data_IF_392974412839
#
_entry.id   IF_392974412839
#
_cell.length_a   1.000
_cell.length_b   1.000
_cell.length_c   1.000
_cell.angle_alpha   90.00
_cell.angle_beta   90.00
_cell.angle_gamma   90.00
#
_symmetry.space_group_name_H-M   'P 1'
#
loop_
_entity.id
_entity.type
_entity.pdbx_description
1 polymer ?
#
# COMPACT_ATOMS: atom_id res chain seq x y z
N UNK A 1 33.42 72.42 -32.76
CA UNK A 1 32.42 71.24 -33.26
C UNK A 1 31.11 70.81 -32.62
N UNK A 2 29.79 71.29 -32.58
CA UNK A 2 29.23 70.28 -33.78
C UNK A 2 29.49 68.32 -33.48
N UNK A 3 28.67 67.75 -33.17
CA UNK A 3 27.35 67.53 -32.99
C UNK A 3 27.35 67.11 -31.99
N UNK A 4 26.05 66.80 -31.16
CA UNK A 4 24.56 67.14 -31.29
C UNK A 4 23.85 66.30 -29.59
N UNK A 5 22.35 67.33 -29.99
CA UNK A 5 21.50 66.71 -28.72
C UNK A 5 20.38 65.79 -29.41
N UNK A 6 20.32 64.52 -28.88
CA UNK A 6 19.35 63.70 -29.40
C UNK A 6 18.25 63.18 -28.61
N UNK A 7 17.03 63.97 -28.76
CA UNK A 7 16.06 63.44 -27.95
C UNK A 7 14.87 62.35 -28.34
N UNK A 8 14.42 61.34 -27.43
CA UNK A 8 13.11 60.13 -27.88
C UNK A 8 13.15 59.43 -26.36
N UNK A 9 11.76 59.89 -25.73
CA UNK A 9 10.98 59.33 -25.44
C UNK A 9 10.66 57.89 -24.69
N UNK A 10 10.89 58.24 -22.92
CA UNK A 10 10.25 56.99 -22.07
C UNK A 10 9.56 56.07 -23.00
N UNK A 11 9.90 54.91 -22.16
CA UNK A 11 8.88 53.53 -21.99
C UNK A 11 9.16 53.18 -20.11
N UNK A 12 7.78 53.25 -20.02
CA UNK A 12 7.49 52.56 -18.76
C UNK A 12 7.12 51.41 -18.48
N UNK A 13 8.22 50.62 -17.52
CA UNK A 13 7.06 49.44 -16.38
C UNK A 13 6.52 48.28 -17.58
N UNK A 14 7.33 47.48 -18.00
CA UNK A 14 6.76 45.85 -17.83
C UNK A 14 7.49 45.16 -16.99
N UNK A 15 7.69 44.19 -15.98
CA UNK A 15 6.35 43.32 -15.36
C UNK A 15 6.26 42.49 -15.22
N UNK A 16 6.80 41.80 -14.38
CA UNK A 16 6.80 40.05 -14.04
C UNK A 16 6.25 39.28 -14.57
N UNK A 17 6.89 38.55 -15.52
CA UNK A 17 6.64 37.33 -16.57
C UNK A 17 8.24 36.65 -16.63
N UNK A 18 7.95 35.25 -16.29
CA UNK A 18 7.30 34.10 -15.70
C UNK A 18 7.86 33.30 -14.62
N UNK A 19 7.20 33.88 -13.12
CA UNK A 19 7.64 32.92 -11.96
C UNK A 19 6.18 32.34 -12.39
N UNK A 20 5.23 31.32 -13.79
CA UNK A 20 4.23 31.07 -13.62
C UNK A 20 3.77 29.88 -14.10
N UNK A 21 5.12 28.61 -13.93
CA UNK A 21 5.36 27.30 -14.73
C UNK A 21 5.12 26.53 -14.05
N UNK A 22 5.83 26.73 -12.71
CA UNK A 22 6.44 25.68 -11.72
C UNK A 22 5.33 25.85 -10.41
N UNK A 23 4.34 26.45 -10.63
CA UNK A 23 3.26 25.90 -9.83
C UNK A 23 1.98 25.33 -10.23
N UNK A 24 1.82 24.91 -11.37
CA UNK A 24 1.05 24.36 -12.44
C UNK A 24 0.87 22.91 -11.82
N UNK A 25 2.70 22.16 -11.61
CA UNK A 25 2.56 20.79 -11.69
C UNK A 25 2.65 20.31 -10.60
N UNK A 26 2.92 21.17 -9.46
CA UNK A 26 2.29 20.82 -8.06
C UNK A 26 0.49 20.38 -7.99
N UNK A 27 -0.34 21.67 -8.01
CA UNK A 27 -1.90 21.42 -8.17
C UNK A 27 -2.30 19.85 -8.90
N UNK A 28 -1.39 19.64 -9.77
CA UNK A 28 -1.49 18.82 -10.86
C UNK A 28 -1.40 16.97 -10.57
N UNK A 29 -0.82 16.76 -9.14
CA UNK A 29 -0.18 15.64 -8.40
C UNK A 29 -1.26 15.73 -7.12
N UNK A 30 -1.53 16.51 -6.55
CA UNK A 30 -2.69 16.30 -5.73
C UNK A 30 -3.85 15.93 -5.88
N UNK A 31 -4.74 16.77 -6.76
CA UNK A 31 -6.32 16.31 -7.81
C UNK A 31 -6.15 15.13 -8.28
N UNK A 32 -5.15 14.73 -8.69
CA UNK A 32 -5.33 13.90 -9.23
C UNK A 32 -5.45 12.04 -8.24
N UNK A 33 -4.21 12.03 -7.42
CA UNK A 33 -4.65 11.37 -5.64
C UNK A 33 -6.43 11.35 -5.69
N UNK A 34 -6.36 12.96 -5.13
CA UNK A 34 -7.93 13.44 -4.95
C UNK A 34 -9.24 12.36 -5.90
N UNK A 35 -9.05 12.58 -7.10
CA UNK A 35 -9.73 12.08 -7.96
C UNK A 35 -9.67 10.60 -7.61
N UNK A 36 -8.62 9.96 -7.59
CA UNK A 36 -8.41 8.75 -8.07
C UNK A 36 -9.37 7.46 -6.49
N UNK A 37 -8.99 8.75 -5.31
CA UNK A 37 -9.46 8.11 -4.16
C UNK A 37 -11.22 8.99 -4.04
N UNK A 38 -12.08 9.23 -5.12
CA UNK A 38 -13.13 9.47 -5.11
C UNK A 38 -13.81 8.15 -5.65
N UNK A 39 -13.06 8.01 -6.86
CA UNK A 39 -13.44 6.52 -7.78
C UNK A 39 -13.53 5.15 -6.98
N UNK A 40 -12.44 5.48 -6.11
CA UNK A 40 -12.21 4.24 -5.31
C UNK A 40 -13.39 3.97 -4.09
N UNK A 41 -13.75 5.42 -3.52
CA UNK A 41 -15.44 5.56 -2.69
C UNK A 41 -16.67 5.34 -3.75
N UNK A 42 -16.24 5.34 -4.83
CA UNK A 42 -17.38 4.67 -6.13
C UNK A 42 -17.27 3.55 -6.73
N UNK A 43 -16.26 2.73 -6.17
CA UNK A 43 -16.20 1.31 -6.39
C UNK A 43 -15.82 1.58 -7.91
N UNK A 44 -15.40 2.02 -8.71
CA UNK A 44 -14.91 2.46 -9.85
C UNK A 44 -13.37 1.96 -10.04
N UNK A 45 -13.07 0.23 -9.68
CA UNK A 45 -11.73 0.60 -9.80
C UNK A 45 -10.88 0.49 -10.66
N UNK A 46 -11.80 0.23 -11.84
CA UNK A 46 -11.01 0.75 -13.20
C UNK A 46 -10.38 2.21 -13.48
N UNK A 47 -11.18 2.70 -13.38
CA UNK A 47 -11.06 4.51 -13.76
C UNK A 47 -10.12 4.88 -12.38
N UNK A 48 -10.41 4.12 -11.13
CA UNK A 48 -9.11 4.53 -10.12
C UNK A 48 -7.93 4.13 -10.71
N UNK A 49 -7.62 2.88 -11.38
CA UNK A 49 -6.37 2.17 -11.52
C UNK A 49 -5.49 3.50 -12.01
N UNK A 50 -6.48 3.47 -13.44
CA UNK A 50 -5.73 4.41 -14.74
C UNK A 50 -5.49 5.64 -14.18
N UNK A 51 -6.22 6.38 -13.22
CA UNK A 51 -5.91 7.58 -12.63
C UNK A 51 -4.56 7.98 -11.57
N UNK A 52 -4.71 6.52 -11.16
CA UNK A 52 -3.02 6.38 -9.93
C UNK A 52 -1.94 6.06 -10.59
N UNK A 53 -2.35 5.37 -12.25
CA UNK A 53 -1.12 5.26 -13.20
C UNK A 53 -0.34 6.34 -13.60
N UNK A 54 -1.38 7.20 -14.25
CA UNK A 54 -1.06 8.47 -14.53
C UNK A 54 -0.52 9.50 -13.44
N UNK A 55 -0.63 9.46 -11.97
CA UNK A 55 -0.36 9.69 -11.02
C UNK A 55 0.96 9.02 -10.72
N UNK A 56 1.39 7.91 -10.62
CA UNK A 56 2.81 7.19 -10.05
C UNK A 56 3.97 8.12 -10.72
N UNK A 57 3.93 8.14 -12.27
CA UNK A 57 4.86 8.79 -12.66
C UNK A 57 5.40 10.31 -12.50
N UNK A 58 4.61 10.51 -11.12
CA UNK A 58 5.01 12.45 -10.72
C UNK A 58 5.42 12.10 -9.66
N UNK A 59 6.69 12.56 -9.49
CA UNK A 59 7.49 12.64 -7.66
C UNK A 59 7.45 12.65 -6.57
N UNK A 60 5.84 14.03 -6.44
CA UNK A 60 5.71 14.48 -5.06
C UNK A 60 4.75 13.50 -4.21
N UNK A 61 4.02 12.74 -5.15
CA UNK A 61 2.71 11.57 -4.59
C UNK A 61 2.90 10.47 -5.29
N UNK A 62 3.95 10.28 -5.49
CA UNK A 62 4.49 8.62 -5.96
C UNK A 62 4.08 7.58 -5.30
N UNK A 63 4.52 7.72 -3.84
CA UNK A 63 3.97 6.63 -3.31
C UNK A 63 2.20 7.05 -2.48
N UNK A 64 1.98 7.40 -2.76
CA UNK A 64 0.24 7.81 -2.61
C UNK A 64 -0.49 6.87 -3.61
N UNK A 65 -0.18 7.25 -4.85
CA UNK A 65 -0.53 6.76 -6.04
C UNK A 65 -0.31 5.42 -6.67
N UNK A 66 0.80 4.43 -5.76
CA UNK A 66 1.23 3.69 -6.03
C UNK A 66 -0.13 2.41 -4.82
N UNK A 67 -0.22 3.29 -3.81
CA UNK A 67 -1.23 2.54 -2.52
C UNK A 67 -2.44 2.76 -3.37
N UNK A 68 -2.59 3.63 -4.17
CA UNK A 68 -4.12 3.63 -4.32
C UNK A 68 -3.69 2.82 -5.68
N UNK A 69 -3.42 2.43 -6.42
CA UNK A 69 -3.46 1.73 -7.61
C UNK A 69 -3.24 0.11 -7.20
N UNK A 70 -2.81 0.13 -6.07
CA UNK A 70 -2.48 -1.42 -4.97
C UNK A 70 -3.94 -1.55 -4.76
N UNK A 71 -4.39 -0.70 -4.38
CA UNK A 71 -6.03 -0.85 -3.63
C UNK A 71 -7.12 -0.96 -4.56
N UNK A 72 -6.67 -0.39 -6.22
CA UNK A 72 -7.75 -0.77 -6.96
C UNK A 72 -7.16 -2.01 -7.88
N UNK A 73 -6.19 -2.40 -7.69
CA UNK A 73 -6.01 -4.38 -8.02
C UNK A 73 -6.51 -5.16 -7.64
N UNK A 74 -6.59 -4.75 -6.01
CA UNK A 74 -6.68 -5.91 -4.85
C UNK A 74 -8.20 -5.77 -5.53
N UNK A 75 -9.46 -5.06 -5.76
CA UNK A 75 -10.75 -5.05 -5.75
C UNK A 75 -10.99 -5.71 -6.83
N UNK A 76 -10.15 -5.15 -8.00
CA UNK A 76 -10.17 -5.81 -9.36
C UNK A 76 -9.57 -7.62 -9.27
N UNK A 77 -9.58 -8.15 -7.77
CA UNK A 77 -8.88 -9.25 -8.33
C UNK A 77 -7.64 -9.81 -8.42
N UNK A 78 -7.18 -8.75 -9.25
CA UNK A 78 -5.62 -8.73 -10.18
C UNK A 78 -4.19 -8.55 -8.78
N UNK A 79 -4.26 -9.69 -7.95
CA UNK A 79 -3.43 -9.68 -6.47
C UNK A 79 -1.97 -9.63 -6.82
N UNK A 80 -1.62 -10.21 -8.16
CA UNK A 80 -0.38 -10.01 -8.24
C UNK A 80 0.10 -8.23 -8.59
N UNK A 81 -0.93 -7.90 -9.26
CA UNK A 81 -0.06 -6.22 -9.65
C UNK A 81 -0.60 -5.68 -7.97
N UNK A 82 -1.28 -5.64 -7.55
CA UNK A 82 -1.96 -5.44 -6.11
C UNK A 82 -0.72 -5.75 -5.52
N UNK A 83 -0.03 -6.50 -5.23
CA UNK A 83 1.29 -6.64 -4.38
C UNK A 83 2.17 -6.24 -5.15
N UNK A 84 2.66 -5.75 -5.97
CA UNK A 84 3.25 -5.15 -7.42
C UNK A 84 3.00 -3.69 -6.70
N UNK A 85 2.22 -3.22 -6.71
CA UNK A 85 1.71 -1.56 -6.40
C UNK A 85 2.13 -1.44 -4.63
N UNK A 86 1.77 -2.48 -4.00
CA UNK A 86 1.82 -2.31 -2.12
C UNK A 86 3.24 -2.18 -2.46
N UNK A 87 4.31 -2.97 -2.68
CA UNK A 87 5.58 -3.38 -2.32
C UNK A 87 6.09 -1.95 -2.34
N UNK A 88 6.07 -1.19 -4.52
CA UNK A 88 6.62 -0.43 -4.69
C UNK A 88 6.30 0.86 -3.67
N UNK A 89 4.68 1.23 -3.43
CA UNK A 89 4.19 2.18 -1.94
C UNK A 89 5.36 1.82 -1.04
N UNK A 90 5.77 0.83 -0.71
CA UNK A 90 6.23 0.85 0.60
C UNK A 90 8.03 0.91 0.55
N UNK A 91 8.21 1.16 -0.71
CA UNK A 91 9.91 1.20 -1.32
C UNK A 91 9.61 3.05 -1.18
N UNK A 92 9.12 3.43 -1.59
CA UNK A 92 8.78 4.55 -1.77
C UNK A 92 8.26 5.79 -0.44
N UNK A 93 8.23 5.00 0.59
CA UNK A 93 8.48 5.39 1.72
C UNK A 93 6.56 5.77 2.16
N UNK A 94 5.47 5.26 1.45
CA UNK A 94 4.34 5.57 2.00
C UNK A 94 4.15 4.94 3.50
N UNK A 95 2.97 5.77 4.30
CA UNK A 95 2.70 5.42 5.50
C UNK A 95 2.38 4.20 5.69
N UNK A 96 2.90 3.29 6.75
CA UNK A 96 2.76 1.79 7.14
C UNK A 96 1.48 1.98 7.80
N UNK A 97 0.89 0.86 7.30
CA UNK A 97 -0.79 0.76 8.56
C UNK A 97 -0.89 -0.82 7.94
N UNK A 98 -1.55 -1.46 9.55
CA UNK A 98 -2.25 -2.71 9.56
C UNK A 98 -3.08 -3.06 8.02
N UNK A 99 -3.83 -2.42 7.74
CA UNK A 99 -4.71 -2.86 6.35
C UNK A 99 -3.87 -2.53 5.45
N UNK A 100 -2.51 -1.60 5.11
CA UNK A 100 -1.55 -1.94 4.26
C UNK A 100 -1.18 -3.08 3.96
N UNK A 101 -0.62 -3.68 5.02
CA UNK A 101 0.00 -5.08 5.22
C UNK A 101 -0.68 -6.29 5.13
N UNK A 102 -2.41 -6.30 5.50
CA UNK A 102 -2.97 -7.01 5.48
C UNK A 102 -3.55 -7.25 3.84
N UNK A 103 -3.97 -6.12 3.40
CA UNK A 103 -4.30 -6.28 1.79
C UNK A 103 -2.64 -6.71 0.75
N UNK A 104 -1.77 -6.20 1.36
CA UNK A 104 -0.75 -7.22 0.61
C UNK A 104 -0.33 -8.78 1.15
N UNK A 105 -0.37 -9.22 2.10
CA UNK A 105 -0.71 -10.29 2.82
C UNK A 105 -1.65 -11.27 2.07
N UNK A 106 -2.50 -10.81 2.04
CA UNK A 106 -4.08 -11.47 1.08
C UNK A 106 -3.51 -11.34 -0.38
N UNK A 107 -2.88 -10.30 -1.31
CA UNK A 107 -2.30 -10.30 -2.22
C UNK A 107 -1.39 -11.54 -2.58
N UNK A 108 -0.35 -11.83 -1.65
CA UNK A 108 -0.07 -12.56 -1.51
C UNK A 108 -0.06 -14.58 -1.25
N UNK A 109 -1.13 -14.22 -0.40
CA UNK A 109 -1.71 -15.52 -0.24
C UNK A 109 -2.01 -15.72 -1.47
N UNK A 110 -3.31 -15.08 -2.67
CA UNK A 110 -4.06 -15.46 -3.31
C UNK A 110 -3.21 -15.36 -4.69
N UNK A 111 -2.00 -15.45 -4.47
CA UNK A 111 -1.07 -16.00 -5.75
C UNK A 111 -0.12 -16.78 -5.29
N UNK A 112 -0.14 -17.68 -4.18
CA UNK A 112 0.56 -18.28 -3.61
C UNK A 112 2.02 -18.02 -3.08
N UNK A 113 2.26 -16.95 -2.77
CA UNK A 113 3.50 -16.43 -2.14
C UNK A 113 3.71 -16.65 -0.91
N UNK A 114 3.32 -17.70 -0.19
CA UNK A 114 2.90 -17.68 1.18
C UNK A 114 4.10 -17.26 2.46
N UNK A 115 5.30 -17.36 2.03
CA UNK A 115 6.34 -16.72 2.66
C UNK A 115 6.20 -15.05 2.82
N UNK A 116 5.90 -14.83 1.54
CA UNK A 116 5.66 -13.33 1.78
C UNK A 116 4.17 -12.57 2.42
N UNK A 117 3.12 -13.59 1.89
CA UNK A 117 2.00 -13.32 2.97
C UNK A 117 2.09 -13.71 4.36
N UNK A 118 2.46 -14.04 5.18
CA UNK A 118 3.35 -14.30 6.34
C UNK A 118 3.71 -13.54 6.97
N UNK A 119 5.03 -12.86 6.48
CA UNK A 119 5.99 -11.38 6.92
C UNK A 119 4.97 -10.16 6.72
N UNK A 120 4.04 -10.78 5.62
CA UNK A 120 3.13 -9.42 5.35
C UNK A 120 2.02 -9.24 6.63
N UNK A 121 1.37 -10.00 7.12
CA UNK A 121 0.34 -10.37 8.12
C UNK A 121 0.71 -9.89 9.80
N UNK A 122 2.54 -10.95 9.77
CA UNK A 122 3.12 -10.64 10.62
C UNK A 122 3.69 -8.84 11.16
N UNK A 123 3.90 -8.29 10.52
CA UNK A 123 4.32 -6.83 9.75
C UNK A 123 3.38 -6.43 10.84
N UNK A 124 1.48 -6.47 9.94
CA UNK A 124 0.79 -5.68 10.24
C UNK A 124 -0.06 -6.01 11.65
N UNK A 125 -0.04 -7.40 12.34
CA UNK A 125 -0.36 -7.66 13.04
C UNK A 125 0.45 -7.17 14.07
N UNK A 126 1.30 -6.83 14.65
CA UNK A 126 2.29 -6.38 15.80
C UNK A 126 2.61 -4.68 15.65
N UNK A 127 1.39 -4.27 14.81
CA UNK A 127 1.33 -2.65 14.89
C UNK A 127 0.40 -2.21 15.39
N UNK A 128 0.82 -1.03 16.40
CA UNK A 128 -0.20 -0.65 17.65
C UNK A 128 -1.32 0.12 17.09
N UNK A 129 -1.48 0.21 15.66
CA UNK A 129 -2.41 0.67 15.03
C UNK A 129 -3.74 -0.02 14.25
N UNK A 130 -2.99 -1.38 14.69
CA UNK A 130 -4.10 -3.01 14.58
C UNK A 130 -5.17 -2.91 15.80
N UNK A 131 -6.43 -2.93 15.37
CA UNK A 131 -7.42 -3.33 16.34
C UNK A 131 -7.78 -4.60 16.25
N UNK A 132 -8.22 -5.18 17.61
CA UNK A 132 -7.98 -6.59 18.27
C UNK A 132 -8.81 -7.93 16.76
N UNK A 133 -9.68 -7.19 15.85
CA UNK A 133 -10.44 -8.16 15.24
C UNK A 133 -8.96 -7.83 14.18
N UNK A 134 -8.68 -7.01 13.35
CA UNK A 134 -7.72 -7.13 12.56
C UNK A 134 -6.44 -8.19 12.56
N UNK A 135 -6.10 -7.40 14.43
CA UNK A 135 -5.32 -8.28 14.31
C UNK A 135 -5.23 -9.50 14.46
N UNK A 136 -6.54 -10.55 15.10
CA UNK A 136 -7.12 -11.41 14.93
C UNK A 136 -7.02 -12.18 13.80
N UNK A 137 -7.40 -11.28 12.60
CA UNK A 137 -7.83 -11.91 11.28
C UNK A 137 -6.32 -12.10 10.76
N UNK A 138 -5.37 -11.46 11.11
CA UNK A 138 -3.89 -11.24 10.47
C UNK A 138 -3.23 -12.30 11.38
N UNK A 139 -3.09 -12.64 12.46
CA UNK A 139 -2.63 -13.88 13.10
C UNK A 139 -3.13 -14.84 12.33
N UNK A 140 -4.48 -14.99 12.05
CA UNK A 140 -5.07 -16.35 12.31
C UNK A 140 -4.44 -16.56 10.13
N UNK A 141 -4.69 -15.77 9.77
CA UNK A 141 -4.07 -15.68 8.48
C UNK A 141 -2.61 -16.78 7.56
N UNK A 142 -1.71 -15.72 9.01
CA UNK A 142 -0.25 -15.73 9.07
C UNK A 142 0.11 -17.62 9.39
N UNK A 143 -0.92 -17.84 10.49
CA UNK A 143 -0.86 -19.64 10.93
C UNK A 143 -0.98 -20.38 8.98
N UNK A 144 -1.92 -20.00 8.62
CA UNK A 144 -2.88 -20.52 7.51
C UNK A 144 -1.97 -20.69 6.23
N UNK A 145 -1.21 -19.46 6.05
CA UNK A 145 -0.27 -19.44 4.77
C UNK A 145 0.89 -19.95 5.49
N UNK A 146 1.34 -20.06 6.48
CA UNK A 146 2.63 -20.93 6.80
C UNK A 146 2.23 -22.70 6.93
N UNK A 147 1.16 -22.88 7.33
CA UNK A 147 0.24 -24.42 6.93
C UNK A 147 0.56 -24.68 5.27
N UNK A 148 0.46 -23.58 4.73
CA UNK A 148 0.09 -24.15 2.93
C UNK A 148 1.62 -24.05 2.82
N UNK A 149 2.52 -23.26 3.12
CA UNK A 149 4.00 -23.07 3.12
C UNK A 149 4.62 -25.11 3.03
N UNK A 150 3.95 -25.94 3.84
CA UNK A 150 4.43 -26.72 4.82
C UNK A 150 5.50 -26.47 5.86
N UNK A 151 5.39 -25.23 6.50
CA UNK A 151 6.58 -25.00 7.65
C UNK A 151 5.36 -25.03 8.82
N UNK A 152 5.37 -26.00 8.61
CA UNK A 152 4.39 -26.49 10.31
C UNK A 152 4.99 -25.82 11.48
N UNK A 153 6.25 -25.90 11.79
CA UNK A 153 6.67 -26.12 12.90
C UNK A 153 6.71 -24.09 13.25
N UNK A 154 6.89 -23.27 12.49
CA UNK A 154 6.27 -21.43 12.80
C UNK A 154 4.72 -21.90 12.87
N UNK A 155 3.94 -22.50 11.77
CA UNK A 155 2.54 -22.62 11.73
C UNK A 155 2.14 -23.05 13.49
N UNK A 156 2.43 -23.91 13.87
CA UNK A 156 2.77 -24.49 15.51
C UNK A 156 2.78 -23.16 16.38
N UNK A 157 4.32 -22.53 16.41
CA UNK A 157 4.49 -21.61 17.15
C UNK A 157 3.76 -20.45 16.64
N UNK A 158 2.88 -19.96 15.81
CA UNK A 158 2.22 -18.83 15.92
C UNK A 158 0.71 -19.06 15.97
N UNK A 159 0.21 -20.48 16.04
CA UNK A 159 -0.68 -20.90 16.70
C UNK A 159 -1.16 -20.93 18.13
N UNK A 160 0.21 -21.77 18.54
CA UNK A 160 0.29 -21.06 19.90
C UNK A 160 0.41 -19.67 20.70
N UNK A 161 1.44 -18.64 19.91
CA UNK A 161 1.18 -17.09 20.19
C UNK A 161 0.11 -16.94 20.14
N UNK A 162 -1.18 -17.13 19.07
CA UNK A 162 -2.31 -16.82 19.05
C UNK A 162 -3.05 -16.90 20.16
N UNK A 163 -3.15 -18.53 20.80
CA UNK A 163 -3.95 -18.87 21.51
C UNK A 163 -3.43 -18.21 22.97
N UNK A 164 -2.09 -17.77 23.29
CA UNK A 164 -2.15 -16.66 24.28
C UNK A 164 -2.84 -15.52 24.03
N UNK A 165 -3.51 -15.08 23.24
CA UNK A 165 -4.37 -13.77 22.97
C UNK A 165 -5.67 -13.80 23.05
N UNK A 166 -6.24 -15.05 22.17
CA UNK A 166 -7.27 -15.46 22.18
C UNK A 166 -7.55 -17.14 22.91
N UNK A 167 -7.90 -17.35 23.65
CA UNK A 167 -7.50 -18.71 24.31
C UNK A 167 -9.30 -19.47 24.32
N UNK A 168 -10.14 -18.77 23.65
CA UNK A 168 -11.03 -19.24 23.81
C UNK A 168 -11.85 -19.97 22.14
N UNK A 169 -10.59 -19.78 21.21
CA UNK A 169 -10.45 -20.03 19.82
C UNK A 169 -10.84 -21.44 19.77
N UNK A 170 -11.64 -22.84 19.74
CA UNK A 170 -11.90 -23.73 19.20
C UNK A 170 -11.33 -24.20 18.02
N UNK A 171 -11.56 -23.28 17.20
CA UNK A 171 -10.94 -23.76 15.27
C UNK A 171 -9.39 -23.95 15.88
N UNK A 172 -8.94 -22.40 15.97
CA UNK A 172 -7.09 -22.93 16.09
C UNK A 172 -6.54 -23.51 17.14
N UNK A 173 -7.21 -23.79 18.38
CA UNK A 173 -7.21 -25.27 19.20
C UNK A 173 -6.66 -26.45 18.28
N UNK A 174 -8.08 -26.52 17.83
CA UNK A 174 -7.71 -28.29 17.01
C UNK A 174 -6.54 -27.82 15.74
N UNK A 175 -6.61 -27.31 14.93
CA UNK A 175 -5.30 -26.60 14.27
C UNK A 175 -4.35 -26.91 14.70
N UNK A 176 -3.71 -26.40 15.89
CA UNK A 176 -2.69 -26.34 16.87
C UNK A 176 -2.25 -27.87 17.31
N UNK A 177 -3.59 -28.82 17.89
CA UNK A 177 -2.91 -29.77 17.85
C UNK A 177 -2.89 -30.76 16.62
N UNK A 178 -3.04 -30.87 15.54
CA UNK A 178 -2.79 -30.71 13.85
C UNK A 178 -1.45 -30.82 13.85
N UNK A 179 -1.36 -29.23 13.71
CA UNK A 179 -0.31 -28.88 13.66
C UNK A 179 1.31 -29.63 14.47
N UNK A 180 0.80 -29.60 15.71
CA UNK A 180 2.07 -30.17 16.53
C UNK A 180 1.96 -32.40 15.74
N UNK A 181 1.24 -33.11 15.37
CA UNK A 181 1.37 -34.01 14.29
C UNK A 181 2.08 -34.10 12.87
N UNK A 182 2.14 -32.78 12.65
CA UNK A 182 2.46 -32.45 11.40
C UNK A 182 4.34 -32.07 11.73
N UNK A 183 4.36 -30.69 12.54
CA UNK A 183 5.95 -30.80 12.99
C UNK A 183 6.77 -31.82 13.38
N UNK A 184 6.16 -32.76 14.10
CA UNK A 184 6.74 -33.86 14.88
C UNK A 184 7.41 -34.66 14.02
N UNK A 185 6.98 -34.61 12.75
CA UNK A 185 7.14 -35.63 11.76
C UNK A 185 8.31 -35.07 10.26
N UNK A 186 8.39 -34.45 10.39
CA UNK A 186 9.11 -33.40 9.39
C UNK A 186 11.19 -32.86 9.94
#
# INVERSE_FOLDING_TARGET
MKKEKGDRKMKKRFGLVAAGLLALTMAGCSTQIEKGTSLLKEEKYEEAAEVFEKASGKSSMEREAYRGLGISYFELGQYDKAASAFETALEKGVKKTPELYNLLGISYMKIGQYDKAAVSFENGSQMDGAGDQLKREMAYNEIFVLEKAGDYTKAKERADAYLQTWPDDEDVKKEAEFLETQAGNA
#
